data_IF_913131576382
#
_entry.id   IF_913131576382
#
_cell.length_a   1.000
_cell.length_b   1.000
_cell.length_c   1.000
_cell.angle_alpha   90.00
_cell.angle_beta   90.00
_cell.angle_gamma   90.00
#
_symmetry.space_group_name_H-M   'P 1'
#
loop_
_entity.id
_entity.type
_entity.pdbx_description
1 polymer ?
#
# COMPACT_ATOMS: atom_id res chain seq x y z
N UNK A 1 32.62 -30.86 -75.18
CA UNK A 1 32.94 -30.57 -73.59
C UNK A 1 31.62 -29.90 -73.53
N UNK A 2 30.86 -30.18 -72.64
CA UNK A 2 29.83 -29.33 -72.15
C UNK A 2 29.92 -29.04 -70.54
N UNK A 3 29.84 -27.59 -70.33
CA UNK A 3 29.33 -26.75 -69.40
C UNK A 3 28.80 -25.83 -69.01
N UNK A 4 27.92 -25.37 -68.18
CA UNK A 4 27.42 -24.51 -67.57
C UNK A 4 26.56 -23.28 -68.43
N UNK A 5 25.38 -23.58 -67.93
CA UNK A 5 24.02 -22.39 -68.48
C UNK A 5 23.41 -23.08 -67.09
N UNK A 6 23.54 -22.36 -65.76
CA UNK A 6 22.36 -22.88 -65.20
C UNK A 6 22.55 -22.08 -63.64
N UNK A 7 23.42 -20.47 -63.76
CA UNK A 7 23.16 -19.64 -62.92
C UNK A 7 22.74 -17.98 -63.00
N UNK A 8 21.47 -18.05 -63.68
CA UNK A 8 20.97 -16.82 -64.37
C UNK A 8 19.52 -16.28 -63.95
N UNK A 9 18.85 -17.29 -63.05
CA UNK A 9 17.21 -17.46 -62.79
C UNK A 9 16.98 -17.06 -61.58
N UNK A 10 17.61 -16.85 -60.71
CA UNK A 10 17.23 -16.92 -59.21
C UNK A 10 17.77 -15.38 -58.34
N UNK A 11 18.26 -14.28 -58.94
CA UNK A 11 18.17 -13.04 -58.67
C UNK A 11 17.18 -12.13 -58.79
N UNK A 12 16.15 -12.03 -59.70
CA UNK A 12 15.56 -11.36 -59.68
C UNK A 12 13.62 -11.41 -59.46
N UNK A 13 13.48 -12.49 -58.20
CA UNK A 13 12.51 -13.02 -57.48
C UNK A 13 12.22 -12.16 -56.02
N UNK A 14 13.66 -12.15 -55.91
CA UNK A 14 13.92 -11.74 -54.28
C UNK A 14 14.02 -10.43 -53.94
N UNK A 15 13.91 -9.28 -55.29
CA UNK A 15 13.95 -8.15 -54.73
C UNK A 15 12.44 -7.38 -54.86
N UNK A 16 12.13 -8.21 -55.44
CA UNK A 16 10.24 -7.91 -55.21
C UNK A 16 9.55 -7.90 -54.14
N UNK A 17 10.21 -8.98 -53.10
CA UNK A 17 9.54 -9.70 -51.55
C UNK A 17 9.87 -8.95 -51.00
N UNK A 18 10.87 -8.26 -50.70
CA UNK A 18 11.78 -7.48 -49.99
C UNK A 18 11.35 -5.53 -49.56
N UNK A 19 10.09 -5.62 -51.10
CA UNK A 19 10.03 -4.18 -50.79
C UNK A 19 8.64 -4.35 -50.41
N UNK A 20 8.08 -5.28 -50.57
CA UNK A 20 6.34 -5.73 -49.84
C UNK A 20 6.58 -5.73 -48.31
N UNK A 21 7.31 -6.72 -47.25
CA UNK A 21 7.52 -6.71 -46.44
C UNK A 21 7.96 -5.38 -45.41
N UNK A 22 8.74 -4.77 -46.01
CA UNK A 22 9.05 -3.65 -45.36
C UNK A 22 8.28 -2.65 -44.88
N UNK A 23 6.73 -2.34 -46.32
CA UNK A 23 5.89 -1.35 -46.04
C UNK A 23 5.12 -1.84 -45.34
N UNK A 24 4.59 -3.05 -45.31
CA UNK A 24 3.74 -3.96 -44.27
C UNK A 24 4.21 -4.05 -42.63
N UNK A 25 5.41 -4.17 -42.55
CA UNK A 25 5.74 -4.05 -41.06
C UNK A 25 5.51 -2.26 -40.65
N UNK A 26 6.12 -1.73 -41.62
CA UNK A 26 5.88 -0.14 -40.96
C UNK A 26 4.35 0.62 -40.95
N UNK A 27 3.76 -0.14 -41.50
CA UNK A 27 1.98 0.15 -41.09
C UNK A 27 1.85 -0.24 -40.16
N UNK A 28 2.48 -1.51 -39.48
CA UNK A 28 1.69 -2.44 -38.24
C UNK A 28 2.58 -1.44 -37.41
N UNK A 29 3.73 -0.84 -37.14
CA UNK A 29 4.40 -0.27 -36.13
C UNK A 29 3.80 0.89 -36.38
N UNK A 30 3.43 1.46 -37.13
CA UNK A 30 2.75 3.16 -37.11
C UNK A 30 1.56 3.24 -36.39
N UNK A 31 0.10 1.68 -37.00
CA UNK A 31 -0.98 2.01 -35.97
C UNK A 31 -1.06 1.02 -34.66
N UNK A 32 0.03 0.41 -34.26
CA UNK A 32 0.58 -0.06 -33.20
C UNK A 32 0.93 1.44 -31.91
N UNK A 33 1.62 1.97 -32.51
CA UNK A 33 2.03 3.49 -32.24
C UNK A 33 0.97 4.33 -31.36
N UNK A 34 0.27 4.73 -32.61
CA UNK A 34 -0.94 5.08 -32.56
C UNK A 34 -2.02 4.88 -31.90
N UNK A 35 -2.56 3.93 -31.73
CA UNK A 35 -3.60 2.98 -30.64
C UNK A 35 -2.64 2.51 -29.58
N UNK A 36 -1.54 2.56 -29.23
CA UNK A 36 -0.82 2.77 -27.90
C UNK A 36 -1.04 3.92 -27.09
N UNK A 37 -0.57 5.25 -27.92
CA UNK A 37 -0.69 7.14 -27.78
C UNK A 37 -2.10 6.82 -27.48
N UNK A 38 -3.63 6.64 -27.91
CA UNK A 38 -4.92 6.87 -27.90
C UNK A 38 -5.48 6.48 -26.80
N UNK A 39 -4.69 5.27 -26.53
CA UNK A 39 -4.99 4.65 -25.40
C UNK A 39 -4.64 5.14 -23.71
N UNK A 40 -2.89 5.32 -23.76
CA UNK A 40 -2.70 5.96 -22.97
C UNK A 40 -3.33 7.53 -22.77
N UNK A 41 -3.66 8.48 -23.68
CA UNK A 41 -4.70 9.46 -23.67
C UNK A 41 -5.59 9.33 -22.98
N UNK A 42 -6.89 8.39 -23.79
CA UNK A 42 -7.93 7.82 -23.28
C UNK A 42 -7.66 7.58 -21.29
N UNK A 43 -6.58 6.20 -21.34
CA UNK A 43 -6.51 6.28 -19.41
C UNK A 43 -6.06 7.46 -19.04
N UNK A 44 -5.55 8.54 -19.38
CA UNK A 44 -4.84 9.79 -18.33
C UNK A 44 -6.06 10.68 -18.45
N UNK A 45 -6.86 9.95 -19.08
CA UNK A 45 -8.31 11.21 -19.53
C UNK A 45 -9.73 10.75 -18.06
N UNK A 46 -9.39 9.69 -18.24
CA UNK A 46 -10.50 8.39 -17.40
C UNK A 46 -9.81 8.55 -15.77
N UNK A 47 -8.77 8.32 -15.96
CA UNK A 47 -8.03 9.26 -14.55
C UNK A 47 -8.06 10.41 -13.67
N UNK A 48 -7.85 11.29 -14.94
CA UNK A 48 -8.04 12.81 -14.06
C UNK A 48 -9.98 12.90 -13.80
N UNK A 49 -10.44 12.35 -14.64
CA UNK A 49 -12.06 12.38 -13.93
C UNK A 49 -12.67 11.74 -12.99
N UNK A 50 -11.97 10.46 -13.23
CA UNK A 50 -11.66 9.61 -11.78
C UNK A 50 -11.39 10.43 -10.24
N UNK A 51 -10.58 11.00 -10.69
CA UNK A 51 -10.10 11.86 -9.06
C UNK A 51 -10.65 12.97 -9.02
N UNK A 52 -11.14 13.54 -10.24
CA UNK A 52 -12.05 14.69 -9.72
C UNK A 52 -13.21 14.37 -9.13
N UNK A 53 -13.93 13.28 -9.73
CA UNK A 53 -15.27 12.61 -9.05
C UNK A 53 -14.77 12.40 -7.26
N UNK A 54 -13.94 11.44 -7.21
CA UNK A 54 -12.73 11.32 -5.94
C UNK A 54 -12.92 12.79 -4.98
N UNK A 55 -12.41 13.43 -5.62
CA UNK A 55 -12.24 14.56 -4.84
C UNK A 55 -13.60 15.29 -4.13
N UNK A 56 -14.46 15.38 -4.87
CA UNK A 56 -15.73 16.00 -4.66
C UNK A 56 -16.36 15.07 -3.31
N UNK A 57 -16.31 13.70 -3.54
CA UNK A 57 -16.79 12.90 -2.60
C UNK A 57 -16.14 12.89 -1.43
N UNK A 58 -14.57 13.20 -1.40
CA UNK A 58 -14.18 12.88 0.06
C UNK A 58 -15.08 14.09 1.27
N UNK A 59 -15.20 15.23 0.45
CA UNK A 59 -15.83 16.37 1.04
C UNK A 59 -17.02 15.96 2.00
N UNK A 60 -17.45 14.87 1.50
CA UNK A 60 -18.79 14.41 2.49
C UNK A 60 -18.26 13.03 3.43
N UNK A 61 -17.42 12.86 3.42
CA UNK A 61 -16.30 12.15 4.58
C UNK A 61 -15.92 13.01 5.83
N UNK A 62 -16.59 12.00 7.09
CA UNK A 62 -15.89 12.63 8.55
C UNK A 62 -14.62 13.91 8.73
N UNK A 63 -14.88 14.33 9.42
CA UNK A 63 -13.42 15.64 9.10
C UNK A 63 -11.83 14.55 9.40
N UNK A 64 -11.63 13.63 10.39
CA UNK A 64 -10.84 12.62 10.50
C UNK A 64 -10.57 12.22 9.46
N UNK A 65 -11.49 11.71 9.02
CA UNK A 65 -10.83 10.77 7.17
C UNK A 65 -10.53 11.70 6.36
N UNK A 66 -10.95 13.06 6.57
CA UNK A 66 -10.21 13.93 5.31
C UNK A 66 -9.28 14.63 5.51
N UNK A 67 -8.59 14.54 7.03
CA UNK A 67 -7.64 14.62 7.08
C UNK A 67 -6.59 13.92 7.38
N UNK A 68 -6.79 12.47 7.49
CA UNK A 68 -5.72 11.70 7.26
C UNK A 68 -5.99 11.54 5.39
N UNK A 69 -6.71 11.27 4.49
CA UNK A 69 -6.31 11.49 3.38
C UNK A 69 -5.45 12.90 3.01
N UNK A 70 -5.63 13.90 3.56
CA UNK A 70 -4.35 14.80 3.32
C UNK A 70 -3.49 14.74 3.75
N UNK A 71 -2.81 13.91 4.72
CA UNK A 71 -1.84 13.55 5.40
C UNK A 71 -0.64 12.18 4.19
N UNK A 72 -2.03 11.56 4.26
CA UNK A 72 -1.14 10.55 3.00
C UNK A 72 -1.46 11.25 1.92
N UNK A 73 -1.85 11.71 1.02
CA UNK A 73 -1.75 12.45 0.05
C UNK A 73 -0.82 13.45 -0.26
N UNK A 74 0.02 14.16 0.58
CA UNK A 74 0.90 14.74 0.87
C UNK A 74 2.13 14.23 1.42
N UNK A 75 2.05 12.93 1.70
CA UNK A 75 3.55 12.27 2.14
C UNK A 75 3.83 11.30 1.00
N UNK A 76 2.67 10.87 0.51
CA UNK A 76 2.81 9.77 -0.70
C UNK A 76 2.36 9.48 -1.49
N UNK A 77 1.78 10.60 -1.83
CA UNK A 77 0.88 11.31 -3.47
C UNK A 77 -0.36 10.23 -3.09
N UNK A 78 -0.95 10.30 -4.53
CA UNK A 78 -2.29 9.87 -4.64
C UNK A 78 -2.13 8.36 -4.37
N UNK A 79 -3.52 7.90 -3.79
CA UNK A 79 -3.84 6.46 -3.15
C UNK A 79 -3.75 5.68 -4.84
N UNK A 80 -3.79 4.13 -4.26
CA UNK A 80 -3.63 3.48 -5.33
C UNK A 80 -4.81 2.97 -5.73
N UNK A 81 -5.85 2.49 -5.07
CA UNK A 81 -7.50 2.09 -5.49
C UNK A 81 -8.19 3.36 -4.17
N UNK A 82 -9.15 3.91 -5.15
CA UNK A 82 -10.23 4.61 -4.57
C UNK A 82 -11.60 4.39 -4.45
N UNK A 83 -12.52 4.00 -3.47
CA UNK A 83 -13.89 3.22 -3.47
C UNK A 83 -14.92 4.64 -2.84
N UNK A 84 -16.20 4.25 -3.04
CA UNK A 84 -16.81 5.00 -2.13
C UNK A 84 -16.79 5.46 -0.61
N UNK A 85 -15.76 4.07 -0.25
CA UNK A 85 -15.70 4.18 1.15
C UNK A 85 -14.34 3.77 1.84
N UNK A 86 -13.46 3.96 0.98
CA UNK A 86 -11.82 3.94 1.08
C UNK A 86 -11.23 4.41 0.15
N UNK A 87 -10.08 4.75 0.86
CA UNK A 87 -8.71 4.82 -0.03
C UNK A 87 -7.74 4.00 0.35
N UNK A 88 -6.84 3.53 -0.21
CA UNK A 88 -6.30 2.55 -0.28
C UNK A 88 -4.34 3.19 -0.91
N UNK A 89 -3.28 3.09 -0.24
CA UNK A 89 -2.14 3.11 -0.46
C UNK A 89 -1.37 1.85 -0.60
N UNK A 90 -1.06 1.42 -1.25
CA UNK A 90 -0.06 -0.04 -1.08
C UNK A 90 1.54 0.44 -1.48
N UNK A 91 2.29 -0.24 -0.36
CA UNK A 91 3.77 -0.38 -0.38
C UNK A 91 3.82 1.66 -0.37
N UNK A 92 3.47 1.74 0.50
CA UNK A 92 3.88 3.18 1.19
C UNK A 92 4.82 3.39 1.96
N UNK A 93 6.17 3.69 1.55
CA UNK A 93 6.89 4.38 2.64
C UNK A 93 7.64 2.96 3.23
N UNK A 94 6.91 2.61 4.57
CA UNK A 94 7.50 1.69 5.20
C UNK A 94 5.86 0.51 5.37
N UNK A 95 4.98 1.30 5.25
CA UNK A 95 3.78 0.64 5.19
C UNK A 95 3.96 -0.56 4.23
N UNK A 96 3.06 -2.01 4.30
CA UNK A 96 2.55 -2.60 3.52
C UNK A 96 1.68 -2.20 2.69
N UNK A 97 0.54 -1.56 3.73
CA UNK A 97 -0.71 -0.77 2.91
C UNK A 97 -0.81 -0.09 4.09
N UNK A 98 -1.74 1.13 3.73
CA UNK A 98 -2.37 1.75 4.53
C UNK A 98 -3.90 2.32 3.74
N UNK A 99 -4.34 2.32 4.54
CA UNK A 99 -6.40 2.03 4.43
C UNK A 99 -7.05 3.07 4.88
N UNK A 100 -7.43 4.42 4.63
CA UNK A 100 -8.12 5.15 4.81
C UNK A 100 -9.81 5.00 4.71
N UNK A 101 -10.82 5.07 5.86
CA UNK A 101 -11.92 4.65 5.53
C UNK A 101 -12.83 6.02 5.73
N UNK A 102 -14.02 6.22 5.04
CA UNK A 102 -15.35 6.61 5.31
C UNK A 102 -16.03 6.39 6.83
N UNK A 103 -15.73 5.53 7.17
CA UNK A 103 -16.46 4.78 8.54
C UNK A 103 -15.01 5.31 9.65
N UNK A 104 -15.63 5.88 10.44
CA UNK A 104 -14.76 6.05 12.03
C UNK A 104 -15.27 5.82 12.96
N UNK A 105 -14.64 5.03 13.69
CA UNK A 105 -14.99 4.10 15.23
C UNK A 105 -14.09 5.27 16.59
N UNK A 106 -15.13 6.00 17.28
CA UNK A 106 -14.53 6.10 18.14
C UNK A 106 -13.78 5.41 19.43
N UNK A 107 -12.40 5.88 19.77
CA UNK A 107 -11.03 5.14 20.09
C UNK A 107 -11.43 6.76 21.56
N UNK A 108 -11.05 5.57 22.95
CA UNK A 108 -11.10 6.38 24.00
C UNK A 108 -9.68 6.36 24.68
N UNK A 109 -8.63 5.76 24.14
CA UNK A 109 -7.79 5.32 24.43
C UNK A 109 -6.51 6.04 23.38
N UNK A 110 -5.45 6.58 23.98
CA UNK A 110 -5.51 7.19 25.61
C UNK A 110 -5.97 8.49 25.14
N UNK A 111 -6.72 9.28 24.88
CA UNK A 111 -7.66 10.09 24.95
C UNK A 111 -8.75 9.70 23.62
N UNK A 112 -9.94 10.26 23.79
CA UNK A 112 -10.93 10.31 22.96
C UNK A 112 -10.58 10.64 21.50
N UNK A 113 -10.73 10.41 20.50
CA UNK A 113 -10.48 10.10 19.11
C UNK A 113 -11.37 9.53 18.31
N UNK A 114 -11.10 9.83 16.71
CA UNK A 114 -11.66 8.84 15.96
C UNK A 114 -10.86 7.87 15.08
N UNK A 115 -10.88 6.70 15.10
CA UNK A 115 -10.34 5.91 14.29
C UNK A 115 -10.70 5.49 12.81
N UNK A 116 -9.74 6.17 11.50
CA UNK A 116 -10.13 6.11 10.30
C UNK A 116 -9.14 5.49 9.59
N UNK A 117 -8.10 4.98 9.58
CA UNK A 117 -6.47 5.39 8.90
C UNK A 117 -6.30 4.04 9.93
N UNK A 118 -6.13 2.93 8.69
CA UNK A 118 -5.05 1.92 9.34
C UNK A 118 -3.87 1.74 8.37
N UNK A 119 -2.68 1.17 9.32
CA UNK A 119 -1.69 1.12 8.67
C UNK A 119 -0.73 0.01 9.04
N UNK A 120 -0.87 -0.93 8.14
CA UNK A 120 0.00 -2.52 8.00
C UNK A 120 1.34 -2.56 7.69
N UNK A 121 1.93 -3.64 8.49
CA UNK A 121 3.40 -3.55 8.24
C UNK A 121 3.36 -5.45 8.87
N UNK A 122 4.66 -5.95 8.17
CA UNK A 122 4.87 -7.62 8.04
C UNK A 122 5.05 -7.61 9.59
N UNK A 123 4.92 -8.43 10.17
CA UNK A 123 5.37 -8.69 11.36
C UNK A 123 4.89 -9.99 11.94
N UNK A 124 5.70 -11.32 12.11
CA UNK A 124 5.25 -12.25 13.06
C UNK A 124 5.01 -12.13 14.48
N UNK A 125 3.54 -11.81 14.82
CA UNK A 125 3.35 -12.64 16.35
C UNK A 125 3.62 -13.45 16.88
N UNK A 126 4.18 -13.81 18.15
CA UNK A 126 4.00 -14.68 18.67
C UNK A 126 2.79 -14.71 19.38
N UNK A 127 2.18 -15.81 19.32
CA UNK A 127 0.66 -16.22 19.32
C UNK A 127 0.52 -15.98 20.96
N UNK A 128 1.11 -16.27 21.57
CA UNK A 128 1.06 -16.29 23.29
C UNK A 128 0.91 -14.71 23.67
N UNK A 129 1.35 -13.69 22.23
CA UNK A 129 1.11 -12.64 22.84
C UNK A 129 -0.07 -11.32 22.67
N UNK A 130 -0.57 -12.62 21.41
CA UNK A 130 -1.89 -11.52 20.41
C UNK A 130 -2.68 -11.27 22.07
N UNK A 131 -2.97 -11.98 23.07
CA UNK A 131 -4.16 -11.46 24.43
C UNK A 131 -3.63 -10.35 24.60
N UNK A 132 -2.12 -10.24 25.00
CA UNK A 132 -1.73 -8.60 25.54
C UNK A 132 -1.71 -7.77 24.51
N UNK A 133 -1.71 -7.83 23.03
CA UNK A 133 -1.84 -6.78 22.50
C UNK A 133 -3.40 -6.25 22.36
N UNK A 134 -4.02 -7.39 22.14
CA UNK A 134 -6.10 -6.89 22.56
C UNK A 134 -5.94 -6.12 23.60
N UNK A 135 -5.36 -6.62 24.72
CA UNK A 135 -5.49 -5.99 26.23
C UNK A 135 -4.82 -4.40 25.95
N UNK A 136 -3.65 -4.23 25.02
CA UNK A 136 -2.75 -3.20 25.16
C UNK A 136 -3.82 -1.89 24.67
N UNK A 137 -4.00 -2.01 23.59
CA UNK A 137 -5.16 -1.11 22.43
C UNK A 137 -5.70 -1.90 21.53
N UNK A 138 -7.38 -2.00 21.55
CA UNK A 138 -7.93 -2.77 21.11
C UNK A 138 -8.38 -2.27 19.51
N UNK A 139 -7.42 -1.31 18.96
CA UNK A 139 -7.23 -0.72 17.28
C UNK A 139 -6.11 -1.58 16.94
N UNK A 140 -5.16 -2.15 17.87
CA UNK A 140 -4.39 -3.33 17.31
C UNK A 140 -4.94 -4.71 16.06
N UNK A 141 -4.45 -4.91 15.64
CA UNK A 141 -4.85 -6.17 14.26
C UNK A 141 -4.07 -6.95 13.96
N UNK A 142 -3.61 -8.09 14.25
CA UNK A 142 -3.10 -9.19 13.91
C UNK A 142 -3.54 -10.41 12.76
N UNK A 143 -2.91 -10.63 11.86
CA UNK A 143 -3.48 -11.61 10.82
C UNK A 143 -2.50 -12.45 10.88
N UNK A 144 -2.12 -13.30 11.30
CA UNK A 144 -1.11 -14.48 11.32
C UNK A 144 -0.62 -14.92 9.89
N UNK A 145 -1.73 -15.35 9.10
CA UNK A 145 -1.92 -15.87 7.71
C UNK A 145 -1.20 -14.94 6.45
N UNK A 146 -1.40 -13.65 6.39
CA UNK A 146 -0.66 -12.57 5.45
C UNK A 146 0.71 -12.03 6.46
N UNK A 147 0.68 -12.58 7.80
CA UNK A 147 1.81 -12.04 8.85
C UNK A 147 1.65 -10.34 8.72
N UNK A 148 0.56 -10.03 8.83
CA UNK A 148 0.48 -8.90 9.36
C UNK A 148 -0.09 -8.14 10.66
N UNK A 149 0.88 -7.09 11.23
CA UNK A 149 0.43 -6.39 12.67
C UNK A 149 0.19 -5.07 11.85
N UNK A 150 -0.97 -4.61 12.58
CA UNK A 150 -1.97 -2.85 12.37
C UNK A 150 -2.29 -2.20 13.20
N UNK A 151 -2.13 -1.27 13.18
CA UNK A 151 -2.68 -0.14 14.03
C UNK A 151 -4.07 0.62 13.66
N UNK A 152 -4.82 0.83 14.00
CA UNK A 152 -6.19 2.07 13.74
C UNK A 152 -5.92 3.24 14.28
N UNK A 153 -5.72 4.40 13.58
CA UNK A 153 -6.00 5.74 14.29
C UNK A 153 -6.71 6.73 13.76
N UNK A 154 -6.46 7.87 14.13
CA UNK A 154 -6.59 9.38 12.78
C UNK A 154 -5.30 9.70 12.31
N UNK A 155 -3.82 9.41 12.82
CA UNK A 155 -2.81 9.86 12.59
C UNK A 155 -1.53 8.53 12.22
N UNK A 156 -0.60 8.90 10.93
CA UNK A 156 0.24 8.03 11.16
C UNK A 156 1.34 7.97 12.26
N UNK A 157 1.57 9.19 13.30
CA UNK A 157 2.65 9.47 14.14
C UNK A 157 1.44 8.82 15.45
N UNK A 158 0.33 8.31 15.41
CA UNK A 158 -0.22 7.43 16.42
C UNK A 158 -0.21 5.99 16.28
N UNK A 159 -0.43 5.91 14.62
CA UNK A 159 0.04 4.44 14.42
C UNK A 159 1.71 4.04 14.65
N UNK A 160 2.16 4.86 14.63
CA UNK A 160 3.81 4.26 14.50
C UNK A 160 3.85 4.11 15.83
N UNK A 161 3.29 4.93 16.41
CA UNK A 161 3.40 5.17 18.62
C UNK A 161 2.71 3.89 19.13
N UNK A 162 1.82 3.05 18.46
CA UNK A 162 1.05 2.05 19.20
C UNK A 162 1.63 0.99 18.76
N UNK A 163 2.04 0.61 17.42
CA UNK A 163 2.85 -0.40 16.80
C UNK A 163 4.42 -0.14 17.46
N UNK A 164 5.13 0.06 17.41
CA UNK A 164 5.96 0.40 18.30
C UNK A 164 6.41 0.00 19.85
N UNK A 165 5.58 0.47 20.47
CA UNK A 165 4.46 -0.02 22.11
C UNK A 165 4.31 -1.56 21.92
N UNK A 166 3.29 -1.65 20.74
CA UNK A 166 3.33 -3.68 20.47
C UNK A 166 4.61 -4.15 20.44
N UNK A 167 5.95 -3.26 19.40
CA UNK A 167 6.77 -4.31 19.77
C UNK A 167 7.37 -4.34 21.34
N UNK A 168 7.64 -3.85 21.99
CA UNK A 168 8.31 -3.63 23.36
C UNK A 168 7.31 -4.40 24.34
N UNK A 169 5.72 -5.16 24.06
CA UNK A 169 5.23 -5.61 24.71
C UNK A 169 6.13 -6.87 24.17
N UNK A 170 5.65 -7.47 22.91
CA UNK A 170 5.94 -8.47 22.08
C UNK A 170 7.51 -9.09 22.42
N UNK A 171 8.47 -8.05 22.29
CA UNK A 171 9.47 -8.14 23.07
C UNK A 171 10.03 -8.45 24.78
N UNK A 172 9.52 -8.34 25.46
CA UNK A 172 8.93 -8.33 26.74
C UNK A 172 9.63 -7.52 27.33
N UNK A 173 9.90 -5.92 26.75
CA UNK A 173 10.12 -4.50 27.12
C UNK A 173 9.53 -3.88 28.09
N UNK A 174 8.31 -4.21 27.77
CA UNK A 174 7.75 -3.47 28.95
C UNK A 174 5.93 -4.55 28.60
N UNK A 175 5.26 -4.38 30.08
CA UNK A 175 4.01 -5.26 30.13
C UNK A 175 3.33 -4.14 29.28
N UNK A 176 2.24 -4.92 29.35
CA UNK A 176 0.77 -3.81 28.84
C UNK A 176 0.65 -2.48 29.77
N UNK A 177 0.46 -2.78 31.30
CA UNK A 177 -0.04 -1.44 31.91
C UNK A 177 1.48 -0.73 31.34
N UNK A 178 2.82 -0.79 31.89
CA UNK A 178 3.36 0.10 31.50
C UNK A 178 3.44 0.82 29.48
N UNK A 179 3.14 -0.40 29.16
CA UNK A 179 3.05 0.20 27.64
C UNK A 179 2.22 1.41 27.47
N UNK A 180 1.00 1.06 28.10
CA UNK A 180 -0.38 2.17 27.98
C UNK A 180 0.33 3.24 28.75
N UNK A 181 0.89 3.30 29.87
CA UNK A 181 1.33 4.37 30.42
C UNK A 181 2.26 5.47 29.73
N UNK A 182 2.88 4.58 29.05
CA UNK A 182 4.38 5.06 28.41
C UNK A 182 3.54 6.48 26.88
N UNK A 183 2.22 5.56 26.47
CA UNK A 183 1.64 5.73 25.78
C UNK A 183 0.87 7.28 25.57
N UNK A 184 0.43 7.29 26.70
CA UNK A 184 -0.10 8.29 27.43
C UNK A 184 0.85 9.73 27.69
N UNK A 185 2.06 9.37 28.05
CA UNK A 185 3.00 10.14 28.17
C UNK A 185 3.64 10.65 27.06
N UNK A 186 3.65 9.82 25.95
CA UNK A 186 4.18 10.30 24.81
C UNK A 186 3.27 11.06 24.02
N UNK A 187 2.20 10.93 24.24
CA UNK A 187 0.74 11.93 23.49
C UNK A 187 1.25 13.00 24.24
N UNK A 188 1.30 13.31 25.34
CA UNK A 188 1.53 14.64 25.88
C UNK A 188 2.75 15.39 25.39
N UNK A 189 3.61 14.92 25.50
CA UNK A 189 4.80 15.20 24.94
C UNK A 189 4.52 15.43 23.27
N UNK A 190 4.10 14.95 22.92
CA UNK A 190 3.87 15.50 21.63
C UNK A 190 2.83 16.75 21.11
N UNK A 191 1.83 16.73 21.99
CA UNK A 191 0.98 18.21 22.21
C UNK A 191 1.81 19.19 23.14
N UNK A 192 2.82 18.84 23.48
CA UNK A 192 3.82 20.16 24.06
C UNK A 192 4.69 20.60 23.10
N UNK A 193 4.76 19.74 21.83
CA UNK A 193 5.80 20.55 20.13
C UNK A 193 7.12 18.92 20.55
N UNK A 194 6.70 18.65 21.48
CA UNK A 194 8.47 17.71 21.61
C UNK A 194 7.92 16.17 21.03
N UNK A 195 7.65 15.73 19.91
CA UNK A 195 7.80 14.70 18.82
C UNK A 195 8.84 13.08 19.64
N UNK A 196 8.29 12.36 20.26
CA UNK A 196 8.71 11.25 20.34
C UNK A 196 9.77 10.52 19.55
N UNK A 197 10.41 10.00 19.50
CA UNK A 197 11.06 8.97 18.44
C UNK A 197 10.27 7.92 17.85
N UNK A 198 9.41 7.07 18.85
CA UNK A 198 8.25 6.67 18.55
C UNK A 198 7.02 6.95 17.78
N UNK A 199 6.82 8.22 17.23
CA UNK A 199 5.72 8.41 16.04
C UNK A 199 6.80 9.02 15.42
N UNK A 200 7.96 8.87 14.75
CA UNK A 200 8.72 9.50 13.66
C UNK A 200 8.93 8.09 12.55
N UNK A 201 9.20 6.82 13.29
CA UNK A 201 9.41 5.99 12.66
C UNK A 201 9.39 4.66 13.70
N UNK A 202 9.10 3.70 12.74
CA UNK A 202 9.02 2.08 13.54
C UNK A 202 10.33 1.44 14.06
N UNK A 203 10.73 1.22 15.35
CA UNK A 203 11.88 1.00 15.91
C UNK A 203 12.11 -0.35 15.46
N UNK A 204 11.53 -1.16 14.53
CA UNK A 204 11.92 -2.75 14.16
C UNK A 204 11.26 -2.85 12.96
N UNK A 205 12.19 -3.77 12.20
CA UNK A 205 11.78 -4.09 11.23
C UNK A 205 10.77 -4.73 10.64
N UNK A 206 10.11 -4.37 9.31
CA UNK A 206 9.15 -5.14 8.74
C UNK A 206 10.16 -5.77 8.15
N UNK A 207 9.11 -7.48 8.26
CA UNK A 207 9.80 -8.56 7.48
C UNK A 207 8.63 -9.16 6.39
N UNK A 208 8.81 -9.42 5.33
CA UNK A 208 7.80 -9.96 4.28
C UNK A 208 7.94 -11.96 4.42
N UNK A 209 8.73 -12.14 5.11
CA UNK A 209 8.75 -13.59 6.06
C UNK A 209 7.63 -13.83 7.49
N UNK A 210 7.37 -12.89 7.60
CA UNK A 210 6.26 -13.20 8.87
C UNK A 210 5.08 -14.32 8.51
N UNK A 211 4.42 -14.23 7.49
CA UNK A 211 3.32 -15.25 7.17
C UNK A 211 3.45 -16.67 7.65
N UNK A 212 2.30 -16.83 8.60
CA UNK A 212 1.95 -18.05 9.28
C UNK A 212 0.96 -19.19 8.89
N UNK A 213 0.93 -19.51 8.06
CA UNK A 213 -0.23 -20.54 7.55
C UNK A 213 -0.93 -21.58 8.09
N UNK A 214 -0.59 -21.84 9.40
CA UNK A 214 -0.68 -22.51 10.49
C UNK A 214 -0.16 -24.15 9.40
N UNK A 215 -0.84 -25.49 10.43
CA UNK A 215 -0.67 -26.65 10.44
C UNK A 215 -1.77 -27.54 9.92
N UNK A 216 -1.59 -27.95 8.60
CA UNK A 216 -2.65 -28.80 8.21
C UNK A 216 -3.17 -29.75 9.08
N UNK A 217 -4.49 -29.83 9.20
CA UNK A 217 -5.12 -31.32 10.34
C UNK A 217 -5.89 -32.37 9.79
N UNK A 218 -6.10 -31.81 8.15
CA UNK A 218 -6.91 -33.17 7.63
C UNK A 218 -5.82 -34.37 7.44
N UNK A 219 -4.82 -33.64 6.97
CA UNK A 219 -3.46 -34.56 6.49
C UNK A 219 -4.53 -34.92 4.89
N UNK A 220 -3.95 -35.08 3.74
CA UNK A 220 -3.50 -35.22 2.16
C UNK A 220 -2.38 -35.92 2.46
#
# INVERSE_FOLDING_TARGET
MKKNLKHLAIATVAILGLMCISNFTKAQNDDMSSNKMKNTKMKMKDDKVKMKMDMAEIKSWPMSSQMAIKEMMDKYGKPNEVTPTMMIWNNNGMWKKTIVSKEENKHDFPKTHMDCMEQIVYYKVPIDKARMLDEFDGSINIDRTQGFLSARCDKEENNLLALNLAYDIITGKKNVAEARNAYGEMIKQAMSGNKPEYMKKLMFSSNMNAPDSDVNTIGM
#
